data_IF_754667867112
#
_entry.id   IF_754667867112
#
_cell.length_a   1.000
_cell.length_b   1.000
_cell.length_c   1.000
_cell.angle_alpha   90.00
_cell.angle_beta   90.00
_cell.angle_gamma   90.00
#
_symmetry.space_group_name_H-M   'P 1'
#
loop_
_entity.id
_entity.type
_entity.pdbx_description
1 polymer ?
#
# COMPACT_ATOMS: atom_id res chain seq x y z
N UNK A 1 -7.12 -0.68 -14.87
CA UNK A 1 -5.87 -0.54 -14.29
C UNK A 1 -4.52 -0.36 -15.43
N UNK A 2 -3.54 0.10 -15.59
CA UNK A 2 -2.60 -0.32 -16.39
C UNK A 2 -1.29 -0.91 -15.23
N UNK A 3 -1.22 -2.29 -15.69
CA UNK A 3 0.27 -3.19 -15.11
C UNK A 3 1.16 -3.02 -15.94
N UNK A 4 2.42 -2.49 -15.58
CA UNK A 4 3.46 -3.03 -16.34
C UNK A 4 3.77 -4.69 -16.62
N UNK A 5 4.09 -5.07 -17.69
CA UNK A 5 4.19 -6.83 -17.90
C UNK A 5 5.02 -7.17 -16.99
N UNK A 6 6.34 -6.73 -16.54
CA UNK A 6 6.48 -7.46 -15.82
C UNK A 6 5.96 -7.57 -13.84
N UNK A 7 4.87 -6.68 -13.69
CA UNK A 7 4.28 -7.02 -12.31
C UNK A 7 3.33 -7.40 -12.20
N UNK A 8 2.65 -7.79 -13.96
CA UNK A 8 1.50 -8.49 -13.88
C UNK A 8 2.06 -9.83 -13.97
N UNK A 9 3.37 -10.48 -14.72
CA UNK A 9 3.53 -11.73 -14.33
C UNK A 9 3.99 -11.93 -13.17
N UNK A 10 4.13 -11.24 -12.36
CA UNK A 10 4.38 -11.44 -10.98
C UNK A 10 3.19 -11.86 -10.26
N UNK A 11 2.18 -11.03 -10.74
CA UNK A 11 1.18 -11.48 -9.78
C UNK A 11 -0.02 -12.70 -10.41
N UNK A 12 0.36 -13.01 -11.50
CA UNK A 12 -0.24 -14.53 -12.62
C UNK A 12 -1.01 -13.87 -13.39
N UNK A 13 -1.18 -12.41 -13.45
CA UNK A 13 -2.15 -11.50 -14.55
C UNK A 13 -1.38 -12.22 -16.33
N UNK A 14 -2.48 -12.75 -16.59
CA UNK A 14 -2.17 -13.27 -18.01
C UNK A 14 -3.16 -12.71 -19.21
N UNK A 15 -3.90 -12.17 -18.64
CA UNK A 15 -5.12 -11.49 -19.20
C UNK A 15 -5.37 -10.42 -18.74
N UNK A 16 -4.87 -8.81 -19.09
CA UNK A 16 -4.92 -7.46 -18.24
C UNK A 16 -6.27 -6.77 -18.69
N UNK A 17 -7.03 -7.07 -19.38
CA UNK A 17 -8.67 -7.15 -20.40
C UNK A 17 -9.56 -8.04 -19.40
N UNK A 18 -9.36 -8.99 -18.48
CA UNK A 18 -10.15 -9.24 -17.63
C UNK A 18 -10.56 -8.47 -16.29
N UNK A 19 -11.91 -7.93 -16.05
CA UNK A 19 -11.16 -6.53 -14.94
C UNK A 19 -11.36 -7.70 -13.95
N UNK A 20 -11.91 -8.61 -13.41
CA UNK A 20 -12.04 -9.29 -11.83
C UNK A 20 -10.62 -9.80 -11.74
N UNK A 21 -10.00 -10.46 -12.73
CA UNK A 21 -8.17 -10.93 -12.45
C UNK A 21 -7.49 -9.79 -12.78
N UNK A 22 -7.51 -8.57 -12.69
CA UNK A 22 -6.93 -7.45 -12.96
C UNK A 22 -6.93 -6.95 -11.47
N UNK A 23 -8.38 -6.96 -10.73
CA UNK A 23 -8.49 -6.11 -9.24
C UNK A 23 -8.13 -7.38 -8.86
N UNK A 24 -8.35 -8.35 -8.47
CA UNK A 24 -7.15 -9.45 -7.64
C UNK A 24 -5.89 -9.10 -7.61
N UNK A 25 -5.06 -9.38 -8.89
CA UNK A 25 -4.06 -8.83 -8.98
C UNK A 25 -3.38 -7.79 -8.46
N UNK A 26 -4.22 -6.88 -8.73
CA UNK A 26 -4.18 -5.65 -7.97
C UNK A 26 -4.22 -4.71 -6.15
N UNK A 27 -5.16 -5.80 -5.89
CA UNK A 27 -5.46 -6.10 -4.83
C UNK A 27 -4.09 -6.79 -3.81
N UNK A 28 -3.77 -7.84 -3.91
CA UNK A 28 -2.18 -8.81 -3.89
C UNK A 28 -1.20 -7.72 -4.22
N UNK A 29 -0.76 -7.18 -5.10
CA UNK A 29 -0.19 -6.46 -5.14
C UNK A 29 0.22 -4.74 -4.41
N UNK A 30 -1.02 -4.09 -4.32
CA UNK A 30 -1.35 -2.86 -3.25
C UNK A 30 -1.12 -3.79 -1.73
N UNK A 31 -1.65 -5.30 -1.25
CA UNK A 31 -1.21 -5.56 0.17
C UNK A 31 0.23 -5.51 0.37
N UNK A 32 1.06 -6.38 -1.06
CA UNK A 32 2.81 -6.50 -1.12
C UNK A 32 3.41 -4.81 -0.64
N UNK A 33 2.61 -3.75 -1.05
CA UNK A 33 3.11 -2.44 -1.00
C UNK A 33 3.05 -1.92 0.34
N UNK A 34 1.88 -2.41 0.95
CA UNK A 34 1.46 -1.82 1.95
C UNK A 34 2.28 -2.57 3.11
N UNK A 35 2.78 -3.63 3.11
CA UNK A 35 3.72 -4.74 4.41
C UNK A 35 5.14 -4.40 3.37
N UNK A 36 5.58 -3.91 2.54
CA UNK A 36 6.49 -3.46 2.27
C UNK A 36 7.45 -2.12 2.95
N UNK A 37 6.05 -0.88 2.70
CA UNK A 37 6.09 0.33 3.65
C UNK A 37 5.50 0.29 4.80
N UNK A 38 5.47 -0.75 5.66
CA UNK A 38 5.59 -0.66 7.35
C UNK A 38 3.42 -0.27 7.31
N UNK A 39 2.78 -0.37 6.94
CA UNK A 39 1.15 0.14 6.36
C UNK A 39 1.52 1.30 5.84
N UNK A 40 2.41 2.43 5.28
CA UNK A 40 2.08 3.38 5.08
C UNK A 40 1.60 3.51 3.63
N UNK A 41 0.19 3.95 3.72
CA UNK A 41 -0.94 3.94 2.95
C UNK A 41 -0.46 4.79 1.53
N UNK A 42 0.39 6.37 1.65
CA UNK A 42 0.69 7.04 1.19
C UNK A 42 1.81 6.58 0.03
N UNK A 43 2.95 5.98 0.85
CA UNK A 43 4.10 5.45 0.22
C UNK A 43 3.71 3.96 -0.70
N UNK A 44 2.21 3.38 -0.28
CA UNK A 44 2.06 2.37 -1.18
C UNK A 44 1.45 2.86 -2.36
N UNK A 45 0.27 3.40 -2.41
CA UNK A 45 -0.49 4.42 -3.45
C UNK A 45 0.91 5.17 -4.56
N UNK A 46 2.04 5.51 -3.89
CA UNK A 46 2.99 6.44 -4.40
C UNK A 46 3.84 5.28 -5.53
N UNK A 47 4.08 4.16 -4.72
CA UNK A 47 4.86 2.81 -5.50
C UNK A 47 3.84 2.50 -6.34
N UNK A 48 2.39 2.17 -6.07
CA UNK A 48 1.60 1.76 -6.87
C UNK A 48 1.67 2.27 -8.59
N UNK A 49 1.43 3.84 -8.24
CA UNK A 49 1.95 4.82 -9.60
C UNK A 49 2.97 4.39 -9.94
N UNK A 50 3.89 5.17 -9.16
CA UNK A 50 5.64 5.55 -9.97
C UNK A 50 6.34 4.17 -9.92
N UNK A 51 6.20 3.30 -9.21
CA UNK A 51 7.08 2.02 -9.32
C UNK A 51 7.90 1.86 -7.50
N UNK A 52 7.92 1.00 -7.47
CA UNK A 52 8.28 0.05 -6.09
C UNK A 52 9.71 1.10 -5.63
N UNK A 53 10.55 0.62 -6.63
CA UNK A 53 11.99 1.49 -7.07
C UNK A 53 12.34 3.59 -6.93
N UNK A 54 11.16 4.07 -6.94
CA UNK A 54 10.94 4.93 -7.28
C UNK A 54 10.80 5.78 -6.07
N UNK A 55 10.24 4.64 -5.62
CA UNK A 55 9.69 5.44 -4.35
C UNK A 55 10.78 5.12 -3.34
N UNK A 56 11.74 3.84 -3.05
CA UNK A 56 12.68 3.61 -2.51
C UNK A 56 13.82 4.61 -3.08
N UNK A 57 14.46 5.32 -3.83
CA UNK A 57 15.02 6.12 -4.21
C UNK A 57 14.68 7.25 -3.57
N UNK A 58 13.60 7.86 -3.65
CA UNK A 58 13.63 8.79 -2.74
C UNK A 58 13.14 9.13 -1.60
N UNK A 59 12.84 8.12 -1.13
CA UNK A 59 12.84 7.55 0.56
C UNK A 59 14.40 7.79 1.09
N UNK A 60 15.37 7.22 0.14
CA UNK A 60 16.79 7.05 0.44
C UNK A 60 18.00 7.79 -0.04
N UNK A 61 17.43 8.97 -0.80
CA UNK A 61 18.43 9.59 -1.47
C UNK A 61 18.96 9.19 -2.60
N UNK A 62 18.22 7.82 -3.27
CA UNK A 62 19.67 6.97 -4.18
C UNK A 62 19.20 7.40 -5.31
N UNK A 63 20.47 7.99 -6.45
CA UNK A 63 20.06 7.60 -7.70
C UNK A 63 20.07 6.29 -8.39
N UNK A 64 18.64 5.95 -9.31
CA UNK A 64 18.50 4.73 -9.80
C UNK A 64 18.41 4.53 -11.14
N UNK A 65 19.42 3.51 -12.15
CA UNK A 65 19.56 3.26 -13.13
C UNK A 65 18.50 2.15 -13.40
N UNK A 66 17.70 2.57 -14.81
CA UNK A 66 16.52 1.68 -14.54
C UNK A 66 17.69 0.88 -16.19
N UNK A 67 17.12 -0.38 -16.49
CA UNK A 67 17.87 -1.05 -17.91
C UNK A 67 17.54 -0.14 -19.10
N UNK A 68 16.24 0.17 -19.41
CA UNK A 68 16.18 1.18 -20.25
C UNK A 68 16.88 2.44 -20.47
N UNK A 69 17.85 2.60 -19.58
CA UNK A 69 18.99 4.20 -19.51
C UNK A 69 18.02 5.11 -18.65
N UNK A 70 16.91 5.17 -18.18
CA UNK A 70 16.40 6.00 -17.58
C UNK A 70 16.83 6.25 -16.41
N UNK A 71 17.18 7.54 -15.85
CA UNK A 71 17.81 7.70 -14.37
C UNK A 71 16.67 8.06 -13.20
N UNK A 72 16.16 7.91 -12.38
CA UNK A 72 15.05 7.70 -11.16
C UNK A 72 15.87 8.81 -10.50
N UNK A 73 15.56 9.89 -9.76
CA UNK A 73 16.09 10.59 -8.41
C UNK A 73 17.50 11.09 -8.68
N UNK A 74 17.67 11.91 -10.28
CA UNK A 74 19.57 11.97 -10.59
C UNK A 74 19.81 12.94 -9.41
N UNK A 75 19.25 13.77 -8.90
CA UNK A 75 19.80 14.73 -8.18
C UNK A 75 19.90 14.17 -6.66
N UNK A 76 19.24 12.74 -6.05
CA UNK A 76 20.01 12.47 -4.53
C UNK A 76 18.46 13.15 -3.63
N UNK A 77 17.39 13.29 -4.43
CA UNK A 77 16.28 14.33 -3.60
C UNK A 77 16.19 12.64 -2.36
N UNK A 78 15.67 13.36 -1.00
CA UNK A 78 14.98 12.60 -0.29
C UNK A 78 13.68 13.55 0.29
N UNK A 79 12.88 12.78 -0.42
CA UNK A 79 10.98 13.48 -0.23
C UNK A 79 10.06 12.70 0.58
N UNK A 80 11.26 11.99 1.67
CA UNK A 80 10.27 11.14 2.46
C UNK A 80 9.57 9.92 1.29
N UNK A 81 10.06 9.07 0.59
CA UNK A 81 9.51 8.36 -0.29
C UNK A 81 8.35 9.17 -1.39
N UNK A 82 7.82 9.57 -1.56
CA UNK A 82 6.84 10.16 -2.80
C UNK A 82 7.69 11.09 -3.51
N UNK A 83 7.95 10.59 -4.95
CA UNK A 83 8.47 11.49 -6.23
C UNK A 83 8.05 12.48 -6.49
N UNK A 84 8.74 14.00 -6.67
CA UNK A 84 8.22 15.04 -6.76
C UNK A 84 7.19 15.10 -8.76
N UNK A 85 6.50 13.76 -8.59
CA UNK A 85 6.20 14.11 -9.75
C UNK A 85 4.48 14.47 -9.36
N UNK A 86 4.37 15.35 -10.55
CA UNK A 86 2.94 15.89 -10.35
C UNK A 86 1.82 14.78 -10.46
N UNK A 87 1.96 14.00 -11.47
CA UNK A 87 0.75 12.77 -11.83
C UNK A 87 0.99 11.88 -10.11
N UNK A 88 2.07 11.74 -9.81
CA UNK A 88 1.82 10.39 -8.34
C UNK A 88 1.39 11.29 -6.78
N UNK A 89 2.15 12.66 -7.05
CA UNK A 89 1.73 13.46 -6.24
C UNK A 89 0.18 13.71 -6.06
N UNK A 90 -0.39 13.93 -7.35
CA UNK A 90 -2.22 14.34 -7.40
C UNK A 90 -2.58 12.38 -7.31
N UNK A 91 -2.15 11.76 -7.42
CA UNK A 91 -2.77 10.17 -7.40
C UNK A 91 -2.70 9.84 -5.70
N UNK A 92 -1.83 9.88 -4.77
CA UNK A 92 -1.56 10.18 -3.67
C UNK A 92 -2.67 10.49 -3.04
N UNK A 93 -3.05 12.06 -3.56
CA UNK A 93 -4.07 12.88 -3.06
C UNK A 93 -5.30 12.22 -3.07
N UNK A 94 -5.62 12.67 -4.24
CA UNK A 94 -6.82 11.89 -4.52
C UNK A 94 -7.29 10.47 -3.97
N UNK A 95 -6.56 9.80 -3.75
CA UNK A 95 -6.35 8.28 -3.28
C UNK A 95 -7.03 8.14 -1.60
N UNK A 96 -5.98 9.19 -1.08
CA UNK A 96 -6.34 9.55 0.32
C UNK A 96 -7.54 10.21 0.51
N UNK A 97 -7.81 11.21 -0.67
CA UNK A 97 -8.47 12.19 0.01
C UNK A 97 -10.57 11.04 -0.41
N UNK A 98 -10.05 10.05 -1.08
CA UNK A 98 -11.31 9.59 -1.41
C UNK A 98 -11.27 8.09 -0.14
N UNK A 99 -10.92 7.71 0.02
CA UNK A 99 -10.71 6.68 1.17
C UNK A 99 -11.16 7.84 2.71
N UNK A 100 -10.70 9.03 3.04
CA UNK A 100 -11.25 9.46 4.06
C UNK A 100 -12.60 10.15 3.83
N UNK A 101 -13.02 10.62 2.38
CA UNK A 101 -14.45 10.73 2.55
C UNK A 101 -15.50 9.76 1.92
N UNK A 102 -14.91 8.53 2.21
CA UNK A 102 -15.76 7.05 2.61
C UNK A 102 -15.92 6.69 3.77
N UNK A 103 -14.86 7.04 4.93
CA UNK A 103 -14.98 6.77 6.41
C UNK A 103 -13.84 6.09 6.57
N UNK A 104 -13.27 5.51 5.35
CA UNK A 104 -11.85 4.30 5.65
C UNK A 104 -10.62 4.38 6.34
N UNK A 105 -10.83 5.81 6.43
CA UNK A 105 -9.16 6.35 7.20
C UNK A 105 -9.54 6.75 8.29
N UNK A 106 -10.85 6.50 9.23
CA UNK A 106 -10.92 6.91 10.26
C UNK A 106 -10.05 6.62 11.53
N UNK A 107 -9.60 5.03 11.56
CA UNK A 107 -8.83 4.91 12.88
C UNK A 107 -8.24 3.81 12.16
N UNK A 108 -6.51 3.75 11.62
CA UNK A 108 -5.25 3.37 11.29
C UNK A 108 -4.71 3.46 12.71
N UNK A 109 -5.21 3.49 13.24
CA UNK A 109 -4.23 3.51 14.65
C UNK A 109 -3.15 2.02 14.80
N UNK A 110 -1.97 2.27 14.44
CA UNK A 110 -1.11 0.79 14.48
C UNK A 110 -0.81 0.84 15.89
N UNK A 111 -1.60 -0.02 16.52
CA UNK A 111 -0.89 -0.55 18.19
C UNK A 111 -0.01 -1.07 17.81
N UNK A 112 1.27 -0.79 17.94
CA UNK A 112 2.49 -1.36 18.16
C UNK A 112 2.27 -1.81 19.71
N UNK A 113 1.88 -3.34 19.77
CA UNK A 113 2.15 -3.79 21.05
C UNK A 113 3.60 -4.01 20.90
N UNK A 114 3.76 -3.48 22.18
CA UNK A 114 5.22 -3.50 22.78
C UNK A 114 5.51 -5.47 23.53
N UNK A 115 5.18 -5.86 23.11
CA UNK A 115 5.51 -7.31 23.92
C UNK A 115 7.11 -7.30 24.38
N UNK A 116 7.55 -7.50 25.38
CA UNK A 116 8.91 -7.51 26.13
C UNK A 116 9.09 -9.33 25.81
N UNK A 117 10.41 -9.39 25.40
CA UNK A 117 11.09 -10.49 25.91
C UNK A 117 10.33 -12.24 25.31
N UNK A 118 11.05 -12.58 24.84
CA UNK A 118 10.85 -14.09 24.51
C UNK A 118 11.29 -14.31 22.86
N UNK A 119 12.03 -14.88 22.57
CA UNK A 119 12.68 -16.17 21.62
C UNK A 119 11.51 -16.33 21.00
N UNK A 120 10.90 -15.94 19.71
CA UNK A 120 10.44 -16.74 18.45
C UNK A 120 10.53 -16.19 17.39
N UNK A 121 10.89 -17.02 16.51
CA UNK A 121 10.87 -16.76 14.86
C UNK A 121 9.45 -16.94 13.86
N UNK A 122 8.76 -15.73 14.25
CA UNK A 122 7.11 -16.21 13.78
C UNK A 122 6.78 -14.17 14.00
N UNK A 123 6.67 -13.92 12.32
CA UNK A 123 6.14 -12.34 12.84
C UNK A 123 4.76 -12.65 12.36
N UNK A 124 4.15 -12.87 13.82
CA UNK A 124 2.43 -12.30 13.78
C UNK A 124 2.34 -11.01 13.36
N UNK A 125 1.61 -10.60 12.54
CA UNK A 125 1.26 -9.90 11.31
C UNK A 125 -0.35 -9.39 11.64
N UNK A 126 -1.09 -9.31 13.32
CA UNK A 126 -2.31 -9.12 13.12
C UNK A 126 -2.91 -7.59 12.38
N UNK A 127 -3.80 -7.38 11.38
CA UNK A 127 -4.24 -6.50 11.14
C UNK A 127 -5.95 -5.98 11.89
N UNK A 128 -5.68 -5.70 12.99
CA UNK A 128 -7.18 -5.26 13.02
C UNK A 128 -7.56 -3.85 12.75
N UNK A 129 -8.66 -4.16 11.00
CA UNK A 129 -9.76 -3.56 10.72
C UNK A 129 -11.01 -3.35 11.24
N UNK A 130 -10.87 -2.56 11.98
CA UNK A 130 -12.22 -1.84 12.21
C UNK A 130 -13.36 -1.37 11.76
N UNK A 131 -13.95 -1.58 11.06
CA UNK A 131 -14.86 -1.26 9.84
C UNK A 131 -16.32 -0.60 10.70
N UNK A 132 -16.33 0.48 11.00
CA UNK A 132 -17.34 1.25 11.28
C UNK A 132 -18.37 1.54 10.18
N UNK A 133 -19.99 0.92 10.23
CA UNK A 133 -20.83 1.56 8.71
C UNK A 133 -21.36 2.39 9.30
N UNK A 134 -21.17 3.71 9.19
CA UNK A 134 -21.83 4.51 9.33
C UNK A 134 -23.45 4.45 8.36
N UNK A 135 -24.08 3.84 9.46
CA UNK A 135 -25.75 3.67 8.96
C UNK A 135 -26.57 5.12 9.38
N UNK A 136 -27.80 5.98 8.16
CA UNK A 136 -27.78 7.10 9.31
C UNK A 136 -29.34 6.28 9.64
N UNK A 137 -29.53 6.83 10.95
CA UNK A 137 -30.35 6.13 11.75
C UNK A 137 -30.58 4.63 12.32
N UNK A 138 -30.45 5.18 13.43
CA UNK A 138 -30.39 4.21 15.18
C UNK A 138 -29.42 2.91 15.38
N UNK A 139 -28.86 3.20 16.33
CA UNK A 139 -28.17 2.68 17.37
C UNK A 139 -27.26 1.55 17.19
N UNK A 140 -25.66 2.44 17.59
CA UNK A 140 -24.44 1.47 17.91
C UNK A 140 -24.76 0.30 18.17
N UNK A 141 -23.99 -0.88 17.14
CA UNK A 141 -24.11 -2.32 17.99
C UNK A 141 -22.29 -2.55 17.52
N UNK A 142 -21.59 -2.26 18.31
CA UNK A 142 -20.11 -2.79 17.80
C UNK A 142 -20.09 -4.11 17.75
N UNK A 143 -19.75 -4.35 16.32
CA UNK A 143 -19.27 -6.02 16.40
C UNK A 143 -17.91 -5.80 15.92
N UNK A 144 -16.95 -6.07 16.82
CA UNK A 144 -15.79 -6.35 16.07
C UNK A 144 -14.88 -7.93 15.94
N UNK A 145 -15.11 -7.88 14.26
CA UNK A 145 -14.73 -9.19 13.97
C UNK A 145 -13.03 -9.28 13.67
N UNK A 146 -12.60 -10.34 14.34
CA UNK A 146 -11.26 -10.50 14.51
C UNK A 146 -10.62 -11.31 12.97
N UNK A 147 -10.44 -11.56 12.13
CA UNK A 147 -9.40 -11.98 11.19
C UNK A 147 -8.22 -12.90 11.60
N UNK A 148 -8.24 -13.75 11.91
CA UNK A 148 -6.82 -14.82 12.23
C UNK A 148 -6.73 -14.72 10.39
N UNK A 149 -5.60 -14.79 9.87
CA UNK A 149 -4.93 -15.26 8.85
C UNK A 149 -3.86 -16.25 8.97
N UNK A 150 -3.60 -17.53 9.16
CA UNK A 150 -2.54 -18.37 9.77
C UNK A 150 -1.84 -18.73 8.54
N UNK A 151 -0.34 -17.89 8.58
CA UNK A 151 0.34 -18.39 7.10
C UNK A 151 1.19 -19.67 6.93
N UNK A 152 0.69 -20.89 6.71
CA UNK A 152 1.84 -21.91 6.26
C UNK A 152 3.07 -21.47 5.32
#
# INVERSE_FOLDING_TARGET
>A
MQFMPETAARYGLNNPHDPKAAIDAAARYFRDLLLKFDGRIDLAFAAYNAGEGAVGAFQNGRILRLSNGKVINAAGLVTGGIPPYSETQNYVRLAIDLLRGRGLLTTMSLSRSKTSAGLATTRDFTIDVTLTEAHPSSRLSERTKSFFIEIQ
#
